data_IF_349009950183
#
_entry.id   IF_349009950183
#
_cell.length_a   1.000
_cell.length_b   1.000
_cell.length_c   1.000
_cell.angle_alpha   90.00
_cell.angle_beta   90.00
_cell.angle_gamma   90.00
#
_symmetry.space_group_name_H-M   'P 1'
#
loop_
_entity.id
_entity.type
_entity.pdbx_description
1 polymer ?
#
# COMPACT_ATOMS: atom_id res chain seq x y z
N UNK A 1 32.48 -2.42 -2.23
CA UNK A 1 32.72 -1.23 -2.23
C UNK A 1 33.52 -0.93 -1.22
N UNK A 2 34.58 -0.29 -0.91
CA UNK A 2 35.60 0.03 -0.07
C UNK A 2 34.49 1.15 1.00
N UNK A 3 34.63 0.79 2.39
CA UNK A 3 33.70 1.88 3.36
C UNK A 3 34.79 3.36 2.98
N UNK A 4 33.79 4.45 3.21
CA UNK A 4 34.54 5.36 3.39
C UNK A 4 35.28 5.75 4.75
N UNK A 5 35.11 4.79 5.78
CA UNK A 5 36.31 4.92 6.68
C UNK A 5 37.43 4.63 6.66
N UNK A 6 37.31 3.50 5.70
CA UNK A 6 38.44 2.64 5.02
C UNK A 6 39.46 3.15 3.92
N UNK A 7 39.02 4.14 3.80
CA UNK A 7 39.57 5.12 2.63
C UNK A 7 40.64 6.07 3.03
N UNK A 8 41.59 6.39 1.83
CA UNK A 8 42.35 7.69 2.36
C UNK A 8 42.11 8.59 1.81
N UNK A 9 42.82 9.75 2.16
CA UNK A 9 42.80 10.91 2.31
C UNK A 9 42.16 11.42 0.47
N UNK A 10 43.06 11.16 0.22
CA UNK A 10 43.14 10.79 -2.02
C UNK A 10 42.03 10.02 -2.03
N UNK A 11 42.08 8.63 -2.25
CA UNK A 11 40.43 7.92 -2.53
C UNK A 11 38.99 8.79 -2.05
N UNK A 12 39.22 9.05 -1.08
CA UNK A 12 37.65 10.14 -0.66
C UNK A 12 37.82 11.41 -1.49
N UNK A 13 38.80 12.15 -1.83
CA UNK A 13 39.33 13.09 -2.79
C UNK A 13 38.57 12.73 -4.16
N UNK A 14 39.02 11.76 -4.59
CA UNK A 14 38.72 10.93 -5.65
C UNK A 14 37.51 10.71 -5.65
N UNK A 15 36.79 10.11 -4.89
CA UNK A 15 35.46 9.84 -5.17
C UNK A 15 34.43 11.23 -5.27
N UNK A 16 34.79 12.32 -4.10
CA UNK A 16 34.32 13.27 -3.82
C UNK A 16 34.03 14.16 -5.25
N UNK A 17 35.21 14.27 -5.96
CA UNK A 17 35.23 14.81 -7.48
C UNK A 17 34.22 14.67 -8.17
N UNK A 18 34.10 12.73 -8.36
CA UNK A 18 33.66 11.94 -9.37
C UNK A 18 31.83 12.06 -8.82
N UNK A 19 31.98 12.17 -7.35
CA UNK A 19 30.33 12.28 -7.37
C UNK A 19 29.61 13.85 -7.39
N UNK A 20 30.41 14.69 -7.31
CA UNK A 20 30.17 15.80 -7.73
C UNK A 20 30.12 16.05 -8.92
N UNK A 21 31.12 15.50 -10.03
CA UNK A 21 30.79 15.90 -11.71
C UNK A 21 29.46 15.23 -11.89
N UNK A 22 29.26 13.93 -11.32
CA UNK A 22 27.50 12.90 -11.81
C UNK A 22 26.58 14.21 -11.21
N UNK A 23 26.61 15.10 -10.20
CA UNK A 23 25.80 15.19 -9.54
C UNK A 23 25.72 17.37 -10.45
N UNK A 24 26.78 17.63 -10.89
CA UNK A 24 26.29 18.66 -11.96
C UNK A 24 25.90 18.59 -13.28
N UNK A 25 26.33 17.05 -13.69
CA UNK A 25 25.98 16.67 -14.48
C UNK A 25 24.40 16.47 -15.08
N UNK A 26 23.65 15.57 -13.59
CA UNK A 26 22.24 15.66 -13.47
C UNK A 26 21.37 16.48 -13.44
N UNK A 27 22.18 18.04 -12.68
CA UNK A 27 21.49 19.09 -12.60
C UNK A 27 21.62 20.08 -14.03
N UNK A 28 22.39 19.72 -14.30
CA UNK A 28 22.11 20.07 -16.48
C UNK A 28 21.74 19.80 -17.02
N UNK A 29 20.83 19.04 -16.83
CA UNK A 29 19.87 18.27 -17.37
C UNK A 29 18.56 18.50 -17.59
N UNK A 30 18.56 19.49 -16.33
CA UNK A 30 17.26 20.14 -16.02
C UNK A 30 15.79 19.33 -15.90
N UNK A 31 15.95 18.13 -15.36
CA UNK A 31 15.16 17.52 -14.80
C UNK A 31 14.27 17.66 -13.97
N UNK A 32 12.57 17.59 -14.35
CA UNK A 32 11.31 18.18 -13.35
C UNK A 32 10.97 16.59 -12.80
N UNK A 33 11.82 16.03 -11.63
CA UNK A 33 11.64 15.08 -11.77
C UNK A 33 10.30 15.38 -9.76
N UNK A 34 9.39 14.42 -9.34
CA UNK A 34 8.43 14.95 -8.60
C UNK A 34 8.61 13.42 -7.65
N UNK A 35 9.41 13.16 -6.61
CA UNK A 35 9.60 11.78 -5.91
C UNK A 35 8.67 12.02 -4.23
N UNK A 36 7.89 13.20 -4.21
CA UNK A 36 6.84 13.29 -2.98
C UNK A 36 5.99 12.32 -2.96
N UNK A 37 5.64 11.57 -4.17
CA UNK A 37 4.51 10.69 -3.89
C UNK A 37 4.33 9.49 -4.95
N UNK A 38 4.67 8.13 -4.95
CA UNK A 38 4.71 7.32 -5.96
C UNK A 38 3.50 6.63 -7.01
N UNK A 39 3.27 7.44 -7.88
CA UNK A 39 2.00 7.01 -8.57
C UNK A 39 2.61 6.63 -10.34
N UNK A 40 1.82 5.53 -10.40
CA UNK A 40 1.77 5.06 -11.53
C UNK A 40 2.10 5.76 -12.61
N UNK A 41 3.12 5.53 -13.85
CA UNK A 41 3.26 6.33 -15.00
C UNK A 41 2.28 6.47 -15.98
N UNK A 42 2.28 7.02 -16.94
CA UNK A 42 1.25 7.15 -18.32
C UNK A 42 1.36 5.89 -18.95
N UNK A 43 2.44 5.07 -19.07
CA UNK A 43 2.28 3.63 -19.59
C UNK A 43 1.75 2.40 -18.56
N UNK A 44 2.15 2.86 -17.62
CA UNK A 44 1.69 1.43 -16.86
C UNK A 44 0.16 1.41 -16.79
N UNK A 45 -0.74 3.07 -16.78
CA UNK A 45 -1.94 3.11 -16.20
C UNK A 45 -2.45 2.71 -18.06
N UNK A 46 -1.75 3.10 -19.07
CA UNK A 46 -2.15 2.64 -20.82
C UNK A 46 -2.40 1.09 -20.29
N UNK A 47 -1.45 0.83 -19.89
CA UNK A 47 -1.96 -1.19 -19.54
C UNK A 47 -2.79 -1.59 -19.21
N UNK A 48 -3.32 -1.10 -18.32
CA UNK A 48 -4.63 -1.33 -17.19
C UNK A 48 -5.86 -0.91 -17.90
N UNK A 49 -5.93 0.23 -19.28
CA UNK A 49 -7.02 0.69 -19.46
C UNK A 49 -7.73 -0.24 -20.27
N UNK A 50 -7.29 -1.24 -20.85
CA UNK A 50 -8.55 -2.59 -21.83
C UNK A 50 -9.39 -3.34 -20.44
N UNK A 51 -8.77 -2.90 -19.05
CA UNK A 51 -9.76 -3.52 -18.19
C UNK A 51 -10.88 -3.32 -18.16
N UNK A 52 -11.36 -1.55 -18.32
CA UNK A 52 -12.51 -1.13 -18.10
C UNK A 52 -13.58 -1.62 -19.12
N UNK A 53 -13.50 -2.71 -20.49
CA UNK A 53 -13.56 -3.04 -21.36
C UNK A 53 -13.61 -4.76 -21.30
N UNK A 54 -13.71 -5.34 -20.08
CA UNK A 54 -13.60 -6.80 -19.98
C UNK A 54 -14.87 -7.27 -20.20
N UNK A 55 -15.59 -6.46 -19.16
CA UNK A 55 -17.36 -6.83 -18.65
C UNK A 55 -17.94 -5.84 -19.47
N UNK A 56 -18.75 -7.17 -20.54
CA UNK A 56 -19.10 -6.45 -21.91
C UNK A 56 -20.74 -6.87 -21.78
N UNK A 57 -20.69 -8.29 -21.36
CA UNK A 57 -21.96 -9.12 -21.50
C UNK A 57 -22.63 -9.43 -19.89
N UNK A 58 -23.82 -9.48 -20.02
CA UNK A 58 -24.63 -9.89 -18.57
C UNK A 58 -23.67 -10.87 -17.90
N UNK A 59 -23.40 -12.52 -18.35
CA UNK A 59 -22.80 -13.17 -17.79
C UNK A 59 -21.89 -12.90 -17.21
N UNK A 60 -20.35 -12.13 -17.80
CA UNK A 60 -19.47 -11.19 -17.12
C UNK A 60 -19.05 -10.76 -15.81
N UNK A 61 -21.01 -10.31 -15.49
CA UNK A 61 -21.08 -10.03 -14.29
C UNK A 61 -21.19 -11.40 -13.04
N UNK A 62 -21.46 -12.50 -13.48
CA UNK A 62 -21.89 -13.30 -12.58
C UNK A 62 -20.37 -14.26 -12.23
N UNK A 63 -20.11 -14.23 -11.00
CA UNK A 63 -19.14 -14.96 -10.23
C UNK A 63 -19.73 -15.75 -8.78
N UNK A 64 -19.06 -17.14 -9.13
CA UNK A 64 -19.65 -17.84 -8.42
C UNK A 64 -20.76 -18.11 -8.28
N UNK A 65 -22.18 -18.03 -9.16
CA UNK A 65 -23.27 -17.92 -9.00
C UNK A 65 -23.89 -16.45 -8.52
N UNK A 66 -23.39 -15.37 -8.15
CA UNK A 66 -23.44 -14.27 -7.42
C UNK A 66 -23.69 -13.14 -9.24
N UNK A 67 -24.70 -12.56 -8.79
CA UNK A 67 -24.88 -11.16 -9.71
C UNK A 67 -23.89 -10.47 -8.66
N UNK A 68 -23.10 -9.48 -9.08
CA UNK A 68 -21.99 -9.09 -9.09
C UNK A 68 -22.34 -7.10 -8.60
N UNK A 69 -23.25 -6.88 -9.94
CA UNK A 69 -23.86 -5.47 -9.71
C UNK A 69 -25.43 -5.37 -8.63
N UNK A 70 -25.33 -6.43 -7.57
CA UNK A 70 -26.41 -6.33 -6.70
C UNK A 70 -25.41 -6.32 -5.38
N UNK A 71 -25.97 -5.70 -4.52
CA UNK A 71 -25.57 -5.53 -2.68
C UNK A 71 -25.59 -6.96 -2.62
N UNK A 72 -25.11 -7.38 -1.09
CA UNK A 72 -25.45 -8.55 -0.84
C UNK A 72 -23.86 -9.18 0.18
N UNK A 73 -23.27 -9.04 -0.68
CA UNK A 73 -21.56 -9.53 -0.33
C UNK A 73 -20.51 -8.44 0.23
N UNK A 74 -21.01 -8.37 1.59
CA UNK A 74 -20.27 -7.32 3.00
C UNK A 74 -19.05 -7.80 2.47
N UNK A 75 -18.71 -8.65 2.52
CA UNK A 75 -16.71 -9.07 2.93
C UNK A 75 -16.44 -9.33 1.61
N UNK A 76 -16.86 -9.19 0.26
CA UNK A 76 -16.46 -8.73 -1.08
C UNK A 76 -16.84 -10.16 -1.35
N UNK A 77 -16.63 -10.93 -2.69
CA UNK A 77 -17.41 -11.46 -3.64
C UNK A 77 -16.39 -12.82 -3.62
N UNK A 78 -16.44 -14.06 -3.63
CA UNK A 78 -15.64 -15.52 -2.88
C UNK A 78 -14.41 -15.02 -3.73
N UNK A 79 -14.45 -15.27 -5.17
CA UNK A 79 -13.81 -14.87 -5.85
C UNK A 79 -12.57 -14.11 -5.57
N UNK A 80 -13.02 -13.00 -5.41
CA UNK A 80 -12.25 -11.75 -4.60
C UNK A 80 -11.41 -12.18 -3.42
N UNK A 81 -11.97 -13.00 -2.60
CA UNK A 81 -11.52 -13.30 -1.20
C UNK A 81 -10.34 -14.24 -2.16
N UNK A 82 -10.43 -14.96 -2.50
CA UNK A 82 -9.89 -16.36 -2.70
C UNK A 82 -8.90 -15.55 -3.74
N UNK A 83 -8.38 -14.85 -4.52
CA UNK A 83 -7.50 -13.94 -5.38
C UNK A 83 -6.59 -13.30 -3.80
N UNK A 84 -7.08 -12.61 -2.78
CA UNK A 84 -6.59 -11.75 -2.10
C UNK A 84 -5.71 -12.74 -0.90
N UNK A 85 -6.59 -13.28 -0.99
CA UNK A 85 -6.08 -14.79 0.27
C UNK A 85 -4.96 -15.41 -0.37
N UNK A 86 -4.45 -15.63 -1.64
CA UNK A 86 -3.26 -16.36 -2.05
C UNK A 86 -1.99 -15.15 -1.91
N UNK A 87 -2.97 -14.20 -2.52
CA UNK A 87 -1.78 -12.76 -2.29
C UNK A 87 -1.10 -12.67 -0.80
N UNK A 88 -2.01 -12.77 -0.06
CA UNK A 88 -1.70 -12.23 1.57
C UNK A 88 -1.07 -13.38 2.24
N UNK A 89 -1.03 -14.95 1.62
CA UNK A 89 -0.63 -15.98 2.53
C UNK A 89 -1.90 -16.26 3.53
N UNK A 90 -3.04 -16.37 3.33
CA UNK A 90 -4.15 -16.58 4.46
C UNK A 90 -5.35 -17.32 4.08
N UNK A 91 -5.99 -17.54 4.57
CA UNK A 91 -7.14 -18.34 4.42
C UNK A 91 -8.16 -17.12 3.57
N UNK A 92 -9.30 -17.61 2.56
CA UNK A 92 -10.16 -16.88 2.16
C UNK A 92 -11.22 -16.35 3.15
N UNK A 93 -11.85 -17.15 4.12
CA UNK A 93 -12.62 -16.53 5.43
C UNK A 93 -12.03 -15.32 6.53
N UNK A 94 -10.45 -15.46 6.26
CA UNK A 94 -10.00 -14.25 6.63
C UNK A 94 -9.67 -12.55 5.89
N UNK A 95 -10.20 -12.95 4.74
CA UNK A 95 -10.10 -11.82 4.21
C UNK A 95 -11.40 -11.02 4.17
N UNK A 96 -11.48 -9.58 4.47
CA UNK A 96 -12.06 -8.65 3.89
C UNK A 96 -11.59 -8.15 2.52
N UNK A 97 -12.52 -7.76 1.35
CA UNK A 97 -12.36 -6.75 0.42
C UNK A 97 -13.37 -5.48 0.73
N UNK A 98 -12.62 -4.64 0.87
CA UNK A 98 -13.37 -3.04 1.18
C UNK A 98 -13.03 -2.70 0.09
N UNK A 99 -13.19 -0.82 0.03
CA UNK A 99 -13.13 0.02 -0.77
C UNK A 99 -11.67 0.62 -1.11
N UNK A 100 -11.26 0.80 -2.24
CA UNK A 100 -9.99 1.36 -2.00
C UNK A 100 -9.29 2.47 -1.85
N UNK A 101 -9.60 3.03 -0.70
CA UNK A 101 -9.20 4.15 0.16
C UNK A 101 -8.96 3.21 1.67
N UNK A 102 -7.63 2.93 1.70
CA UNK A 102 -6.45 2.15 2.56
C UNK A 102 -7.12 2.77 3.93
N UNK A 103 -6.99 4.37 3.45
CA UNK A 103 -6.86 5.50 4.81
C UNK A 103 -8.41 4.95 5.34
N UNK A 104 -9.45 5.09 4.59
CA UNK A 104 -10.33 4.82 5.54
C UNK A 104 -10.36 3.19 6.20
N UNK A 105 -9.99 2.39 5.48
CA UNK A 105 -9.76 0.71 6.13
C UNK A 105 -9.72 0.84 7.32
N UNK A 106 -8.00 1.73 7.66
CA UNK A 106 -7.49 2.02 8.75
C UNK A 106 -8.15 2.74 9.68
N UNK A 107 -9.03 3.68 9.68
CA UNK A 107 -9.89 4.69 10.65
C UNK A 107 -11.04 3.63 10.94
N UNK A 108 -11.84 3.07 9.90
CA UNK A 108 -12.73 1.75 10.36
C UNK A 108 -11.99 1.24 11.66
N UNK A 109 -10.79 0.31 11.40
CA UNK A 109 -10.73 -0.41 11.33
C UNK A 109 -9.77 -0.36 13.10
N UNK A 110 -9.54 0.96 13.22
CA UNK A 110 -9.04 1.75 14.47
C UNK A 110 -10.50 1.86 15.31
N UNK A 111 -11.31 2.93 14.66
CA UNK A 111 -12.60 3.19 15.33
C UNK A 111 -13.46 2.51 15.79
N UNK A 112 -13.94 1.28 15.26
CA UNK A 112 -14.28 -0.05 15.54
C UNK A 112 -13.24 -0.64 16.79
N UNK A 113 -11.96 -0.76 16.79
CA UNK A 113 -11.31 -1.48 17.82
C UNK A 113 -11.20 0.07 19.33
N UNK A 114 -12.14 1.17 18.98
CA UNK A 114 -11.94 1.71 20.20
C UNK A 114 -13.38 2.27 20.71
N UNK A 115 -14.28 2.13 19.46
CA UNK A 115 -15.79 2.12 20.46
C UNK A 115 -16.67 0.86 20.81
N UNK A 116 -16.07 -0.35 20.07
CA UNK A 116 -16.72 -1.89 20.54
C UNK A 116 -15.97 -2.60 20.49
N UNK A 117 -14.31 -2.31 20.55
CA UNK A 117 -13.76 -3.43 20.93
C UNK A 117 -13.02 -4.54 19.69
N UNK A 118 -12.29 -5.60 20.13
CA UNK A 118 -11.78 -6.51 19.02
C UNK A 118 -12.33 -8.06 19.09
N UNK A 119 -12.59 -8.82 18.39
CA UNK A 119 -13.41 -10.23 18.61
C UNK A 119 -12.79 -10.62 20.28
N UNK A 120 -11.47 -10.44 20.62
CA UNK A 120 -11.34 -11.29 21.40
C UNK A 120 -11.04 -9.80 23.26
N UNK A 121 -11.47 -8.83 22.95
CA UNK A 121 -11.27 -7.86 23.52
C UNK A 121 -12.84 -7.85 24.80
N UNK A 122 -12.23 -8.00 26.12
CA UNK A 122 -13.16 -7.77 27.17
C UNK A 122 -14.08 -6.21 27.32
N UNK A 123 -13.08 -5.23 26.80
CA UNK A 123 -14.13 -4.04 26.73
C UNK A 123 -13.17 -2.68 25.54
N UNK A 124 -13.71 -2.47 24.76
CA UNK A 124 -13.81 -1.83 23.80
C UNK A 124 -12.05 -0.52 24.27
N UNK A 125 -11.38 -0.15 23.56
CA UNK A 125 -9.64 0.64 23.55
C UNK A 125 -10.17 1.90 24.54
N UNK A 126 -11.54 2.17 23.62
CA UNK A 126 -11.99 3.94 24.57
C UNK A 126 -12.11 3.37 26.19
N UNK A 127 -12.18 1.81 26.93
CA UNK A 127 -12.46 1.93 28.03
C UNK A 127 -10.87 1.20 29.22
N UNK A 128 -10.12 1.38 28.37
CA UNK A 128 -8.61 1.09 28.68
C UNK A 128 -7.88 2.26 28.88
N UNK A 129 -7.24 2.51 30.64
CA UNK A 129 -6.13 3.16 30.39
C UNK A 129 -5.00 3.57 29.56
N UNK A 130 -4.48 2.61 28.62
CA UNK A 130 -3.41 2.79 27.16
C UNK A 130 -3.49 1.61 26.49
N UNK A 131 -3.71 2.01 25.35
CA UNK A 131 -3.41 0.98 24.44
C UNK A 131 -1.77 1.58 23.82
N UNK A 132 -1.05 0.19 23.43
CA UNK A 132 0.13 0.54 22.75
C UNK A 132 0.15 0.23 21.40
N UNK A 133 0.92 0.59 20.51
CA UNK A 133 0.58 0.65 19.08
C UNK A 133 2.23 0.05 19.07
N UNK A 134 2.59 -1.10 18.28
CA UNK A 134 4.00 -1.17 17.18
C UNK A 134 4.25 -0.24 16.11
N UNK A 135 4.65 0.21 15.83
CA UNK A 135 5.17 1.37 14.93
C UNK A 135 5.94 0.83 13.95
N UNK A 136 6.42 0.26 12.90
CA UNK A 136 7.32 0.00 11.74
C UNK A 136 8.01 1.02 11.52
N UNK A 137 9.44 1.28 11.87
CA UNK A 137 9.64 2.14 11.12
C UNK A 137 11.24 1.88 9.96
N UNK A 138 11.20 2.57 8.53
CA UNK A 138 10.61 3.42 7.67
C UNK A 138 9.09 2.58 7.92
N UNK A 139 8.10 3.63 7.88
CA UNK A 139 7.03 2.60 6.93
C UNK A 139 5.74 4.25 6.95
N UNK A 140 4.65 4.11 6.08
CA UNK A 140 3.59 4.75 6.27
C UNK A 140 2.99 5.56 7.22
N UNK A 141 3.65 7.00 7.50
CA UNK A 141 3.34 7.23 8.45
C UNK A 141 1.98 8.11 9.02
N UNK A 142 0.80 7.93 8.33
CA UNK A 142 -0.63 8.54 8.34
C UNK A 142 -1.05 8.06 9.15
N UNK A 143 -1.08 6.99 10.03
CA UNK A 143 -1.53 6.45 10.55
C UNK A 143 -1.33 6.40 12.19
N UNK A 144 -0.28 7.10 12.11
CA UNK A 144 0.44 7.60 13.62
C UNK A 144 0.36 9.26 13.76
N UNK A 145 -0.14 9.79 13.11
CA UNK A 145 -0.54 10.99 13.16
C UNK A 145 -1.78 11.45 13.73
#
# INVERSE_FOLDING_TARGET
MKKYSEMTLAERQAEYVAAQGEYEKLKGMGLRLNMARGKPGKEQLDMVTPMLSLLTKPEDFISDGIETRNYGEVAGIPAAKRLFADILGCKAEQVFVGGNASLQLMYDAVSKAFTHGLLHSEKPWCKLDKVKWICPVPGYDRHFK
#
